data_IF_533062501146
#
_entry.id   IF_533062501146
#
_cell.length_a   1.000
_cell.length_b   1.000
_cell.length_c   1.000
_cell.angle_alpha   90.00
_cell.angle_beta   90.00
_cell.angle_gamma   90.00
#
_symmetry.space_group_name_H-M   'P 1'
#
loop_
_entity.id
_entity.type
_entity.pdbx_description
1 polymer ?
#
# COMPACT_ATOMS: atom_id res chain seq x y z
N UNK A 1 -1.33 -10.17 -5.23
CA UNK A 1 -2.40 -10.48 -5.37
C UNK A 1 -3.08 -11.19 -4.15
N UNK A 2 -4.07 -10.31 -3.69
CA UNK A 2 -5.26 -10.82 -2.57
C UNK A 2 -5.43 -12.32 -2.07
N UNK A 3 -4.54 -13.03 -1.67
CA UNK A 3 -5.19 -14.05 -1.12
C UNK A 3 -6.41 -14.44 -0.48
N UNK A 4 -7.38 -15.23 -1.14
CA UNK A 4 -8.11 -15.51 0.01
C UNK A 4 -8.42 -17.31 -0.08
N UNK A 5 -8.20 -17.64 1.27
CA UNK A 5 -8.43 -19.08 1.51
C UNK A 5 -9.72 -18.92 2.40
N UNK A 6 -11.00 -20.10 1.92
CA UNK A 6 -11.90 -20.40 2.38
C UNK A 6 -12.41 -21.24 3.06
N UNK A 7 -12.54 -21.76 4.34
CA UNK A 7 -12.86 -22.95 5.18
C UNK A 7 -14.22 -22.95 5.59
N UNK A 8 -15.03 -23.89 5.45
CA UNK A 8 -16.10 -23.94 5.66
C UNK A 8 -15.92 -25.09 7.05
N UNK A 9 -16.36 -24.29 8.61
CA UNK A 9 -16.45 -25.17 9.29
C UNK A 9 -18.47 -25.85 10.08
N UNK A 10 -17.93 -26.84 10.06
CA UNK A 10 -18.89 -27.61 10.16
C UNK A 10 -19.33 -27.40 11.80
N UNK A 11 -20.68 -27.23 12.12
CA UNK A 11 -20.91 -27.32 13.42
C UNK A 11 -20.71 -28.41 14.09
N UNK A 12 -20.38 -28.21 15.70
CA UNK A 12 -20.29 -29.35 16.31
C UNK A 12 -21.22 -30.19 16.27
N UNK A 13 -21.48 -31.54 15.86
CA UNK A 13 -22.67 -32.06 15.87
C UNK A 13 -23.73 -31.95 17.01
N UNK A 14 -24.91 -31.42 16.76
CA UNK A 14 -26.01 -31.19 17.69
C UNK A 14 -26.31 -30.09 17.34
N UNK A 15 -27.91 -29.91 17.61
CA UNK A 15 -28.58 -28.70 17.17
C UNK A 15 -28.62 -27.46 18.60
N UNK A 16 -27.56 -26.76 18.69
CA UNK A 16 -27.47 -25.54 19.76
C UNK A 16 -26.27 -24.95 20.38
N UNK A 17 -25.13 -25.73 18.84
CA UNK A 17 -23.33 -25.29 19.60
C UNK A 17 -23.65 -23.80 19.02
N UNK A 18 -23.20 -22.47 19.31
CA UNK A 18 -22.96 -21.21 19.12
C UNK A 18 -21.54 -21.08 19.22
N UNK A 19 -20.63 -22.09 19.19
CA UNK A 19 -19.45 -22.12 19.08
C UNK A 19 -18.78 -23.29 18.22
N UNK A 20 -17.95 -22.99 17.36
CA UNK A 20 -17.26 -23.41 16.47
C UNK A 20 -15.53 -23.16 16.41
N UNK A 21 -14.72 -24.06 16.58
CA UNK A 21 -13.40 -23.85 15.77
C UNK A 21 -12.87 -24.53 15.55
N UNK A 22 -11.97 -24.30 14.62
CA UNK A 22 -11.23 -24.05 13.41
C UNK A 22 -9.61 -23.62 12.89
N UNK A 23 -8.99 -24.49 12.45
CA UNK A 23 -7.60 -23.53 12.12
C UNK A 23 -7.07 -23.88 10.37
N UNK A 24 -6.32 -23.30 9.78
CA UNK A 24 -5.85 -22.74 8.49
C UNK A 24 -4.53 -22.66 8.64
N UNK A 25 -3.84 -23.43 7.02
CA UNK A 25 -2.17 -22.99 7.23
C UNK A 25 -2.52 -22.70 6.13
N UNK A 26 -1.55 -21.22 5.98
CA UNK A 26 -1.20 -20.96 4.36
C UNK A 26 0.15 -20.38 4.53
N UNK A 27 0.83 -20.76 3.49
CA UNK A 27 1.92 -20.65 3.25
C UNK A 27 2.30 -19.36 2.59
N UNK A 28 3.12 -18.77 3.29
CA UNK A 28 3.75 -16.84 2.96
C UNK A 28 5.27 -17.01 2.66
N UNK A 29 5.67 -17.27 1.57
CA UNK A 29 6.96 -17.04 0.76
C UNK A 29 7.28 -15.18 0.93
N UNK A 30 6.42 -14.59 0.83
CA UNK A 30 6.73 -12.70 1.14
C UNK A 30 6.39 -12.27 2.10
N UNK A 31 7.06 -11.16 2.72
CA UNK A 31 6.31 -10.44 3.80
C UNK A 31 5.32 -10.04 3.03
N UNK A 32 3.79 -10.03 3.69
CA UNK A 32 2.81 -9.47 3.32
C UNK A 32 1.62 -8.90 4.76
N UNK A 33 0.48 -8.41 4.82
CA UNK A 33 -0.49 -8.83 5.63
C UNK A 33 -1.41 -9.78 5.84
N UNK A 34 -2.26 -10.07 6.63
CA UNK A 34 -2.83 -10.89 7.13
C UNK A 34 -3.88 -10.96 8.31
N UNK A 35 -5.46 -10.91 7.81
CA UNK A 35 -6.55 -10.56 8.67
C UNK A 35 -7.62 -12.69 8.68
N UNK A 36 -8.39 -12.41 9.48
CA UNK A 36 -9.39 -13.40 9.21
C UNK A 36 -10.69 -12.41 9.46
N UNK A 37 -11.17 -13.27 8.56
CA UNK A 37 -12.98 -12.41 8.26
C UNK A 37 -13.68 -14.06 8.39
N UNK A 38 -14.69 -13.80 9.51
CA UNK A 38 -15.69 -15.11 9.78
C UNK A 38 -16.80 -14.78 9.28
N UNK A 39 -17.62 -15.48 8.03
CA UNK A 39 -18.69 -15.20 7.82
C UNK A 39 -19.34 -16.28 8.71
N UNK A 40 -20.63 -15.84 8.36
CA UNK A 40 -22.00 -16.73 9.14
C UNK A 40 -22.88 -15.72 9.09
N UNK A 41 -24.14 -16.80 9.31
CA UNK A 41 -25.58 -16.50 9.02
C UNK A 41 -26.27 -15.83 10.39
N UNK A 42 -26.50 -14.51 10.58
CA UNK A 42 -27.13 -14.06 11.57
C UNK A 42 -28.49 -13.66 10.80
N UNK A 43 -30.07 -14.55 10.96
CA UNK A 43 -31.09 -14.29 10.39
C UNK A 43 -31.06 -14.98 9.16
N UNK A 44 -30.66 -15.56 8.87
CA UNK A 44 -30.58 -16.43 7.78
C UNK A 44 -29.71 -15.74 6.49
N UNK A 45 -28.79 -14.90 6.45
CA UNK A 45 -28.21 -13.90 5.59
C UNK A 45 -26.87 -14.25 5.31
N UNK A 46 -26.49 -15.48 4.32
CA UNK A 46 -24.86 -16.43 4.41
C UNK A 46 -24.23 -15.15 4.24
N UNK A 47 -24.08 -14.34 3.55
CA UNK A 47 -23.52 -13.00 3.03
C UNK A 47 -22.45 -12.35 4.44
N UNK A 48 -23.20 -12.22 5.85
CA UNK A 48 -22.53 -11.28 6.45
C UNK A 48 -21.50 -11.60 7.10
N UNK A 49 -20.85 -10.82 7.34
CA UNK A 49 -19.43 -11.02 8.25
C UNK A 49 -19.35 -10.48 9.73
N UNK A 50 -19.77 -11.99 10.72
CA UNK A 50 -20.21 -12.17 11.61
C UNK A 50 -18.38 -11.70 13.00
N UNK A 51 -17.10 -11.91 12.35
CA UNK A 51 -16.30 -11.60 12.97
C UNK A 51 -15.45 -11.24 11.87
N UNK A 52 -14.22 -10.27 12.70
CA UNK A 52 -13.00 -9.94 12.03
C UNK A 52 -11.92 -9.82 13.37
N UNK A 53 -10.27 -10.30 12.77
CA UNK A 53 -9.20 -10.07 13.04
C UNK A 53 -8.98 -8.95 12.77
N UNK A 54 -7.91 -7.89 13.79
CA UNK A 54 -7.17 -6.87 12.81
C UNK A 54 -6.19 -7.52 11.89
N UNK A 55 -5.89 -6.82 10.96
CA UNK A 55 -4.92 -7.17 10.07
C UNK A 55 -3.22 -7.09 10.51
N UNK A 56 -2.75 -7.96 10.93
CA UNK A 56 -1.03 -8.14 11.39
C UNK A 56 -0.27 -8.51 10.12
N UNK A 57 0.84 -7.39 10.21
CA UNK A 57 2.33 -7.68 9.13
C UNK A 57 2.79 -8.83 9.58
N UNK A 58 3.18 -9.70 8.59
CA UNK A 58 3.91 -10.65 8.73
C UNK A 58 5.36 -10.23 7.91
N UNK A 59 6.50 -10.52 8.63
CA UNK A 59 7.59 -9.96 7.85
C UNK A 59 8.51 -11.16 7.68
N UNK A 60 8.93 -11.67 6.39
CA UNK A 60 9.64 -12.91 6.20
C UNK A 60 11.03 -12.54 5.40
N UNK A 61 12.15 -13.12 5.78
CA UNK A 61 13.26 -12.77 5.85
C UNK A 61 13.69 -11.96 6.56
N UNK A 62 13.45 -10.82 7.07
CA UNK A 62 13.56 -9.62 7.38
C UNK A 62 13.26 -8.47 6.10
N UNK A 63 12.83 -8.97 5.07
CA UNK A 63 12.30 -8.18 3.77
C UNK A 63 10.72 -7.35 3.86
N UNK A 64 11.22 -6.10 3.71
CA UNK A 64 10.11 -5.68 4.58
C UNK A 64 9.07 -5.16 3.33
N UNK A 65 7.63 -4.99 3.82
CA UNK A 65 6.31 -5.34 2.77
C UNK A 65 7.21 -3.88 1.39
N UNK A 66 7.05 -4.64 0.82
CA UNK A 66 7.43 -3.77 -0.35
C UNK A 66 6.52 -3.98 -1.52
N UNK A 67 5.73 -2.99 -2.45
CA UNK A 67 4.74 -3.54 -3.43
C UNK A 67 4.93 -2.29 -4.55
N UNK A 68 6.04 -3.18 -5.59
CA UNK A 68 6.42 -2.39 -6.77
C UNK A 68 5.74 -1.67 -7.45
N UNK A 69 4.62 -1.82 -8.00
CA UNK A 69 3.42 -1.00 -8.28
C UNK A 69 2.74 -0.04 -7.31
N UNK A 70 2.81 0.23 -6.11
CA UNK A 70 2.05 1.07 -5.58
C UNK A 70 3.41 2.41 -5.57
N UNK A 71 4.34 1.37 -5.22
CA UNK A 71 5.53 2.71 -4.62
C UNK A 71 5.85 3.03 -6.11
N UNK A 72 5.38 2.75 -7.56
CA UNK A 72 5.84 3.30 -8.63
C UNK A 72 4.72 4.76 -8.91
N UNK A 73 3.37 4.44 -8.04
CA UNK A 73 2.21 5.24 -8.35
C UNK A 73 2.83 6.36 -7.64
N UNK A 74 3.05 5.94 -6.13
CA UNK A 74 3.16 6.78 -5.54
C UNK A 74 4.79 7.74 -5.58
N UNK A 75 5.46 7.28 -6.67
CA UNK A 75 6.74 8.09 -7.17
C UNK A 75 6.02 9.09 -8.16
N UNK A 76 5.26 8.52 -9.25
CA UNK A 76 4.67 9.25 -9.98
C UNK A 76 3.65 10.97 -9.36
N UNK A 77 3.08 10.39 -8.09
CA UNK A 77 2.44 11.31 -7.83
C UNK A 77 3.04 12.04 -7.08
N UNK A 78 4.45 11.79 -6.40
CA UNK A 78 5.23 12.81 -5.86
C UNK A 78 5.59 13.74 -7.24
N UNK A 79 6.04 13.19 -8.03
CA UNK A 79 6.34 14.40 -9.03
C UNK A 79 5.67 15.12 -9.82
N UNK A 80 4.21 14.83 -9.78
CA UNK A 80 3.00 14.97 -10.38
C UNK A 80 3.23 16.81 -9.38
N UNK A 81 3.29 16.30 -7.70
CA UNK A 81 2.96 17.44 -6.62
C UNK A 81 4.00 18.31 -6.66
N UNK A 82 5.24 17.80 -7.05
CA UNK A 82 6.50 18.83 -7.48
C UNK A 82 5.69 19.89 -8.57
N UNK A 83 5.59 19.41 -9.66
CA UNK A 83 5.03 19.55 -10.92
C UNK A 83 3.84 21.13 -10.67
N UNK A 84 3.07 20.87 -9.92
CA UNK A 84 2.35 21.28 -9.27
C UNK A 84 2.63 22.81 -8.48
N UNK A 85 3.36 22.21 -7.44
CA UNK A 85 4.01 22.75 -6.61
C UNK A 85 5.12 24.45 -7.28
N UNK A 86 5.41 24.09 -8.27
CA UNK A 86 6.24 24.72 -8.96
C UNK A 86 5.60 25.35 -10.02
N UNK A 87 4.82 25.16 -10.98
CA UNK A 87 4.07 26.16 -12.10
C UNK A 87 2.51 26.26 -11.39
N UNK A 88 1.74 25.76 -10.94
CA UNK A 88 -0.09 25.84 -10.68
C UNK A 88 -0.42 26.46 -9.15
N UNK A 89 0.26 26.27 -7.88
CA UNK A 89 0.30 26.90 -6.84
C UNK A 89 -0.27 28.18 -6.80
N UNK A 90 -1.03 28.38 -6.04
CA UNK A 90 -0.66 30.14 -5.54
C UNK A 90 0.60 30.31 -4.76
N UNK A 91 1.70 31.41 -5.30
CA UNK A 91 2.71 31.46 -4.78
C UNK A 91 2.70 31.54 -3.18
N UNK A 92 3.48 30.41 -2.69
CA UNK A 92 3.68 30.88 -0.62
C UNK A 92 4.45 31.56 -0.63
N UNK A 93 4.38 32.47 0.07
CA UNK A 93 5.95 32.37 1.04
C UNK A 93 7.39 31.70 0.78
N UNK A 94 8.08 32.94 0.23
CA UNK A 94 9.19 32.11 -0.26
C UNK A 94 9.92 30.78 0.45
N UNK A 95 10.16 31.11 1.70
CA UNK A 95 10.63 30.03 2.56
C UNK A 95 9.39 28.77 2.93
N UNK A 96 8.30 28.70 2.48
CA UNK A 96 7.07 27.65 2.94
C UNK A 96 7.35 26.77 1.52
N UNK A 97 7.69 27.37 0.29
CA UNK A 97 7.89 27.12 -1.16
C UNK A 97 8.86 26.12 -0.80
N UNK A 98 9.95 26.66 -0.66
CA UNK A 98 11.57 25.94 -0.70
C UNK A 98 11.39 24.83 0.58
N UNK A 99 10.63 25.16 1.64
CA UNK A 99 10.21 23.60 2.43
C UNK A 99 9.59 22.66 2.04
N UNK A 100 8.43 23.23 1.35
CA UNK A 100 7.49 22.30 0.32
C UNK A 100 8.34 21.11 -0.57
N UNK A 101 9.06 21.92 -1.49
CA UNK A 101 9.97 21.45 -2.55
C UNK A 101 10.76 20.50 -1.97
N UNK A 102 11.31 21.05 -1.12
CA UNK A 102 12.78 20.08 -0.17
C UNK A 102 12.44 19.04 0.25
N UNK A 103 10.95 18.68 0.57
CA UNK A 103 10.15 18.03 0.68
C UNK A 103 9.78 17.09 0.20
N UNK A 104 9.17 17.22 -0.53
CA UNK A 104 8.75 16.47 -1.81
C UNK A 104 9.94 15.77 -2.37
N UNK A 105 11.10 16.51 -2.86
CA UNK A 105 12.12 16.02 -3.76
C UNK A 105 13.10 14.92 -2.64
N UNK A 106 12.88 15.32 -1.48
CA UNK A 106 13.65 14.36 -0.02
C UNK A 106 12.60 12.77 -0.01
N UNK A 107 11.17 13.20 -0.05
CA UNK A 107 10.61 12.11 -0.45
C UNK A 107 10.67 11.53 -1.86
N UNK A 108 10.69 12.09 -2.49
CA UNK A 108 11.27 11.15 -4.30
C UNK A 108 12.34 10.74 -3.97
N UNK A 109 13.21 11.16 -3.59
CA UNK A 109 14.72 10.51 -3.36
C UNK A 109 14.67 9.47 -2.64
N UNK A 110 14.59 9.33 -1.49
CA UNK A 110 14.34 8.02 -0.94
C UNK A 110 13.34 7.12 -1.25
N UNK A 111 12.39 7.31 -1.91
CA UNK A 111 11.45 6.45 -2.80
C UNK A 111 12.00 5.65 -3.80
N UNK A 112 12.53 6.42 -4.61
CA UNK A 112 13.55 6.40 -6.09
C UNK A 112 14.83 5.54 -5.95
N UNK A 113 15.33 5.77 -4.72
CA UNK A 113 16.39 4.51 -3.92
C UNK A 113 15.83 3.50 -3.56
N UNK A 114 14.74 3.01 -2.54
CA UNK A 114 14.23 2.35 -2.67
C UNK A 114 13.95 1.19 -3.69
N UNK A 115 12.85 1.80 -4.49
CA UNK A 115 12.98 1.17 -5.91
C UNK A 115 13.66 0.00 -6.48
N UNK A 116 14.99 0.88 -6.71
CA UNK A 116 16.20 0.60 -7.17
C UNK A 116 16.85 -0.50 -5.97
N UNK A 117 16.56 -0.16 -5.08
CA UNK A 117 17.32 -1.30 -4.05
C UNK A 117 16.74 -2.91 -4.20
N UNK A 118 15.03 -2.49 -4.26
CA UNK A 118 14.29 -3.71 -4.76
C UNK A 118 14.63 -4.07 -6.14
N UNK A 119 15.29 -3.69 -7.07
CA UNK A 119 15.69 -3.77 -8.36
C UNK A 119 14.18 -3.93 -9.44
N UNK A 120 13.78 -2.88 -9.04
CA UNK A 120 12.78 -2.15 -9.80
C UNK A 120 13.07 -1.47 -10.55
N UNK A 121 13.43 -1.20 -12.32
CA UNK A 121 13.51 -0.74 -12.89
C UNK A 121 12.34 -0.40 -13.54
N UNK A 122 12.35 1.09 -13.81
CA UNK A 122 11.73 2.31 -13.93
C UNK A 122 12.06 3.81 -14.97
N UNK A 123 10.91 3.98 -15.97
CA UNK A 123 11.69 5.04 -16.97
C UNK A 123 12.14 6.33 -15.85
N UNK A 124 13.35 7.08 -15.65
CA UNK A 124 13.42 8.35 -15.16
C UNK A 124 12.42 9.81 -16.09
N UNK A 125 11.75 10.39 -15.54
CA UNK A 125 11.05 11.36 -16.23
C UNK A 125 12.13 13.17 -15.89
N UNK A 126 13.27 13.30 -16.13
CA UNK A 126 13.76 14.42 -15.99
C UNK A 126 12.98 15.71 -15.20
N UNK A 127 13.76 15.64 -13.53
CA UNK A 127 12.85 16.47 -13.23
C UNK A 127 13.44 17.84 -13.27
N UNK A 128 14.25 17.92 -13.94
CA UNK A 128 14.78 19.16 -14.19
C UNK A 128 15.02 19.28 -16.21
N UNK A 129 14.17 20.07 -16.82
CA UNK A 129 14.71 20.22 -18.42
C UNK A 129 15.52 21.09 -18.24
N UNK A 130 17.22 20.74 -18.17
CA UNK A 130 18.18 22.11 -18.68
C UNK A 130 18.04 22.48 -20.09
N UNK A 131 17.21 23.08 -20.89
CA UNK A 131 17.04 23.72 -21.94
C UNK A 131 16.27 24.68 -22.11
N UNK A 132 16.61 25.64 -21.75
CA UNK A 132 16.82 26.57 -23.01
C UNK A 132 15.58 26.74 -23.67
N UNK A 133 14.96 28.41 -23.49
CA UNK A 133 15.35 30.08 -23.55
C UNK A 133 14.78 30.59 -23.36
N UNK A 134 14.92 31.64 -22.32
CA UNK A 134 13.49 33.02 -22.10
C UNK A 134 14.26 33.97 -23.19
N UNK A 135 13.37 33.57 -24.09
CA UNK A 135 13.08 35.04 -24.95
C UNK A 135 12.53 36.47 -24.46
N UNK A 136 13.58 37.58 -24.97
CA UNK A 136 12.84 38.53 -24.28
C UNK A 136 12.02 39.59 -24.70
#
# INVERSE_FOLDING_TARGET
GLTAEAITVAGVDGQGALEASGHSRIVVEQSTWVALRVRGSYHGNPEQIAAHSSAIQLIVDRKPLFAAPDAMKVLEQIEGAMAYVDTLAPQPEAARFKAMRSTLESAYNRLHQRLHQQGVFHRHTPLHGHDGTREH
#
